data_IF_548473127650
#
_entry.id   IF_548473127650
#
_cell.length_a   1.000
_cell.length_b   1.000
_cell.length_c   1.000
_cell.angle_alpha   90.00
_cell.angle_beta   90.00
_cell.angle_gamma   90.00
#
_symmetry.space_group_name_H-M   'P 1'
#
loop_
_entity.id
_entity.type
_entity.pdbx_description
1 polymer ?
#
# COMPACT_ATOMS: atom_id res chain seq x y z
N UNK A 1 -25.21 17.72 19.08
CA UNK A 1 -25.20 17.64 18.34
C UNK A 1 -26.68 16.40 17.25
N UNK A 2 -27.64 16.71 17.50
CA UNK A 2 -28.18 15.44 17.28
C UNK A 2 -27.84 15.15 15.41
N UNK A 3 -28.16 13.89 15.54
CA UNK A 3 -27.96 12.66 14.16
C UNK A 3 -29.27 13.71 13.41
N UNK A 4 -28.77 14.10 12.12
CA UNK A 4 -30.07 15.07 11.22
C UNK A 4 -30.58 13.84 10.43
N UNK A 5 -30.05 12.55 10.33
CA UNK A 5 -31.54 11.55 10.10
C UNK A 5 -31.48 10.45 11.24
N UNK A 6 -32.34 10.18 12.11
CA UNK A 6 -32.58 8.78 12.57
C UNK A 6 -33.13 7.76 12.06
N UNK A 7 -33.62 7.89 10.91
CA UNK A 7 -33.14 6.70 10.55
C UNK A 7 -32.01 5.79 9.37
N UNK A 8 -31.07 6.61 9.17
CA UNK A 8 -30.00 6.11 8.92
C UNK A 8 -29.26 5.28 9.85
N UNK A 9 -29.25 4.20 9.11
CA UNK A 9 -28.46 3.17 10.06
C UNK A 9 -26.81 2.89 10.43
N UNK A 10 -26.02 3.99 10.87
CA UNK A 10 -24.67 3.75 10.78
C UNK A 10 -24.45 2.65 10.96
N UNK A 11 -23.33 2.09 10.64
CA UNK A 11 -22.20 1.26 11.22
C UNK A 11 -22.11 1.37 12.67
N UNK A 12 -21.12 -0.02 13.39
CA UNK A 12 -21.03 0.19 15.38
C UNK A 12 -19.67 1.06 14.86
N UNK A 13 -19.50 1.42 16.11
CA UNK A 13 -18.41 1.76 16.10
C UNK A 13 -16.68 1.08 15.91
N UNK A 14 -17.06 0.02 15.23
CA UNK A 14 -16.10 -0.76 15.23
C UNK A 14 -15.00 -0.27 14.15
N UNK A 15 -14.01 -0.66 14.48
CA UNK A 15 -12.86 -0.04 13.35
C UNK A 15 -12.06 -1.21 13.20
N UNK A 16 -11.82 -1.98 13.00
CA UNK A 16 -11.49 -2.99 12.26
C UNK A 16 -10.26 -2.59 10.58
N UNK A 17 -8.99 -3.02 10.97
CA UNK A 17 -8.16 -2.90 10.37
C UNK A 17 -7.74 -3.43 9.31
N UNK A 18 -7.76 -3.46 8.22
CA UNK A 18 -7.51 -4.45 6.79
C UNK A 18 -6.54 -4.65 6.84
N UNK A 19 -5.57 -4.39 6.91
CA UNK A 19 -3.94 -4.21 7.15
C UNK A 19 -3.29 -3.10 6.81
N UNK A 20 -1.86 -3.19 6.35
CA UNK A 20 -0.80 -2.44 6.17
C UNK A 20 -0.76 -2.35 5.00
N UNK A 21 0.03 -0.86 4.31
CA UNK A 21 0.93 -1.01 3.25
C UNK A 21 2.17 -0.71 3.35
N UNK A 22 3.19 -1.33 2.92
CA UNK A 22 4.35 -0.99 3.29
C UNK A 22 5.05 -0.12 1.86
N UNK A 23 5.41 1.43 1.75
CA UNK A 23 6.37 2.25 0.90
C UNK A 23 7.40 1.69 0.79
N UNK A 24 8.25 1.17 -0.19
CA UNK A 24 10.38 0.78 -0.13
C UNK A 24 10.68 2.37 -0.24
N UNK A 25 11.18 2.61 0.81
CA UNK A 25 12.48 3.48 0.17
C UNK A 25 13.37 3.60 -0.17
N UNK A 26 13.48 4.06 -1.55
CA UNK A 26 14.41 4.23 -2.28
C UNK A 26 16.03 4.10 -1.37
N UNK A 27 16.78 3.04 -2.28
CA UNK A 27 18.28 2.99 -1.30
C UNK A 27 18.73 2.72 -2.31
N UNK A 28 19.65 3.85 -2.59
CA UNK A 28 21.42 4.01 -3.51
C UNK A 28 22.17 2.33 -3.34
N UNK A 29 22.10 1.94 -4.44
CA UNK A 29 22.87 0.21 -4.35
C UNK A 29 22.02 -0.66 -3.75
N UNK A 30 22.16 -1.79 -4.31
CA UNK A 30 21.39 -3.21 -5.02
C UNK A 30 21.26 -3.96 -3.11
N UNK A 31 21.37 -3.83 -1.83
CA UNK A 31 20.64 -3.84 -0.63
C UNK A 31 20.00 -3.14 0.21
N UNK A 32 19.36 -3.42 0.83
CA UNK A 32 18.95 -2.33 1.99
C UNK A 32 20.06 -2.26 2.58
N UNK A 33 20.28 -1.37 3.75
CA UNK A 33 21.60 -0.96 3.93
C UNK A 33 20.56 -1.56 5.32
N UNK A 34 21.30 -2.49 5.79
CA UNK A 34 20.69 -4.19 6.64
C UNK A 34 20.02 -3.30 7.96
N UNK A 35 20.23 -2.21 8.43
CA UNK A 35 19.26 -1.69 9.35
C UNK A 35 17.78 -1.45 8.82
N UNK A 36 17.25 -1.00 7.61
CA UNK A 36 16.06 -1.47 6.99
C UNK A 36 15.17 -2.35 6.43
N UNK A 37 16.18 -3.34 5.92
CA UNK A 37 15.95 -4.89 6.57
C UNK A 37 15.59 -5.15 7.80
N UNK A 38 16.03 -5.33 8.80
CA UNK A 38 15.77 -5.28 10.22
C UNK A 38 14.60 -4.36 10.48
N UNK A 39 14.02 -3.38 10.37
CA UNK A 39 13.04 -2.68 10.56
C UNK A 39 11.41 -3.02 9.64
N UNK A 40 11.68 -3.50 8.60
CA UNK A 40 10.83 -3.83 7.66
C UNK A 40 10.58 -5.45 8.51
N UNK A 41 11.77 -6.28 9.00
CA UNK A 41 11.08 -7.48 9.65
C UNK A 41 10.46 -7.57 10.94
N UNK A 42 10.39 -6.44 11.38
CA UNK A 42 9.59 -5.97 12.64
C UNK A 42 8.40 -5.46 12.43
N UNK A 43 7.83 -5.12 11.41
CA UNK A 43 6.50 -4.93 11.02
C UNK A 43 5.54 -5.54 11.29
N UNK A 44 5.32 -7.06 10.94
CA UNK A 44 4.80 -8.12 11.04
C UNK A 44 4.44 -7.97 12.56
N UNK A 45 5.33 -8.48 13.36
CA UNK A 45 5.35 -8.51 14.97
C UNK A 45 4.49 -6.98 15.57
N UNK A 46 4.84 -6.06 15.48
CA UNK A 46 4.65 -4.64 15.88
C UNK A 46 3.02 -4.09 15.09
N UNK A 47 2.64 -4.49 13.74
CA UNK A 47 1.41 -4.59 13.44
C UNK A 47 -0.01 -5.44 14.75
N UNK A 48 0.79 -6.78 14.71
CA UNK A 48 -0.44 -7.19 15.69
C UNK A 48 -0.37 -7.19 16.61
N UNK A 49 0.87 -6.74 17.81
CA UNK A 49 0.91 -6.00 19.09
C UNK A 49 0.14 -5.31 19.51
N UNK A 50 0.52 -3.67 18.71
CA UNK A 50 -0.13 -2.51 18.37
C UNK A 50 -1.03 -1.89 17.83
N UNK A 51 -1.55 -3.03 16.85
CA UNK A 51 -3.00 -2.73 16.03
C UNK A 51 -4.00 -3.43 16.35
N UNK A 52 -3.61 -4.44 16.76
CA UNK A 52 -4.98 -5.35 16.46
C UNK A 52 -4.81 -6.14 17.57
N UNK A 53 -4.27 -5.98 19.26
CA UNK A 53 -3.85 -6.32 20.14
C UNK A 53 -3.61 -7.94 19.67
N UNK A 54 -3.11 -8.53 19.00
CA UNK A 54 -2.73 -10.17 18.79
C UNK A 54 -1.26 -10.36 19.59
N UNK A 55 -1.52 -11.08 20.31
CA UNK A 55 -0.16 -11.69 20.38
C UNK A 55 -0.22 -13.57 19.66
N UNK A 56 0.88 -13.52 18.34
CA UNK A 56 1.32 -14.40 17.96
C UNK A 56 2.29 -15.11 18.36
N UNK A 57 2.32 -16.52 18.66
CA UNK A 57 3.38 -17.18 19.34
C UNK A 57 4.69 -17.67 17.53
N UNK A 58 3.89 -17.51 16.50
CA UNK A 58 4.89 -17.25 15.37
C UNK A 58 4.37 -16.34 14.64
N UNK A 59 5.16 -15.49 14.39
CA UNK A 59 5.02 -14.11 13.43
C UNK A 59 5.50 -14.17 12.06
N UNK A 60 4.71 -14.40 10.98
CA UNK A 60 4.72 -14.84 9.92
C UNK A 60 6.33 -13.82 9.61
N UNK A 61 7.29 -14.11 8.02
CA UNK A 61 7.87 -12.73 7.82
C UNK A 61 6.54 -11.92 6.60
N UNK A 62 7.40 -10.73 6.10
CA UNK A 62 6.48 -9.63 5.72
C UNK A 62 5.92 -9.88 3.97
N UNK A 63 6.53 -11.33 3.18
CA UNK A 63 6.27 -11.41 2.02
C UNK A 63 5.40 -12.87 2.72
N UNK A 64 4.82 -13.29 3.51
CA UNK A 64 3.57 -14.32 3.80
C UNK A 64 2.89 -13.56 4.99
N UNK A 65 2.96 -12.30 5.60
CA UNK A 65 2.38 -11.80 6.03
C UNK A 65 0.36 -11.60 5.30
N UNK A 66 -0.49 -12.31 5.99
CA UNK A 66 -1.86 -11.87 5.49
C UNK A 66 -1.88 -10.67 5.86
N UNK A 67 -1.28 -9.22 6.64
CA UNK A 67 -1.76 -8.24 6.81
C UNK A 67 -1.27 -7.18 6.05
N UNK A 68 0.34 -7.61 5.39
CA UNK A 68 0.40 -6.99 4.59
C UNK A 68 -0.31 -6.96 2.91
N UNK A 69 -0.87 -6.04 2.73
CA UNK A 69 -1.63 -5.69 1.66
C UNK A 69 -0.95 -5.42 0.26
N UNK A 70 0.45 -4.84 0.49
CA UNK A 70 1.06 -4.59 -0.77
C UNK A 70 2.01 -3.77 0.11
N UNK A 71 3.85 -4.21 -0.97
CA UNK A 71 4.68 -3.43 -0.68
C UNK A 71 4.61 -3.04 -1.76
N UNK A 72 4.70 -1.65 -2.00
CA UNK A 72 4.52 -0.31 -3.00
C UNK A 72 6.38 0.04 -3.64
N UNK A 73 6.45 0.34 -4.68
CA UNK A 73 7.79 1.10 -5.03
C UNK A 73 7.82 2.48 -4.80
N UNK A 74 8.66 3.37 -4.04
CA UNK A 74 8.10 4.56 -4.59
C UNK A 74 8.10 5.56 -5.41
N UNK A 75 7.96 4.93 -6.81
CA UNK A 75 7.72 5.22 -8.06
C UNK A 75 8.57 6.85 -8.19
N UNK A 76 10.18 7.12 -7.85
CA UNK A 76 10.86 7.84 -8.28
C UNK A 76 11.32 8.85 -9.33
N UNK A 77 10.58 9.73 -9.37
CA UNK A 77 10.52 10.85 -10.55
C UNK A 77 9.58 10.47 -11.79
N UNK A 78 8.58 9.61 -11.84
CA UNK A 78 7.45 9.56 -12.10
C UNK A 78 6.07 10.08 -11.29
N UNK A 79 6.56 10.31 -9.88
CA UNK A 79 5.48 10.72 -9.16
C UNK A 79 5.27 12.04 -9.17
N UNK A 80 6.76 13.13 -9.27
CA UNK A 80 6.81 14.60 -10.01
C UNK A 80 6.40 15.03 -11.29
N UNK A 81 6.72 13.57 -11.91
CA UNK A 81 5.95 14.31 -13.58
C UNK A 81 4.76 13.99 -13.90
N UNK A 82 4.03 12.94 -12.85
CA UNK A 82 2.45 13.03 -12.69
C UNK A 82 2.06 13.96 -12.16
N UNK A 83 2.28 14.46 -11.29
CA UNK A 83 2.09 16.01 -10.61
C UNK A 83 1.92 17.09 -11.21
N UNK A 84 3.29 17.26 -12.24
CA UNK A 84 2.87 18.22 -13.34
C UNK A 84 2.14 18.03 -14.66
N UNK A 85 2.31 16.69 -14.95
CA UNK A 85 1.08 16.47 -16.03
C UNK A 85 -0.32 16.07 -15.47
N UNK A 86 -0.60 16.25 -13.92
CA UNK A 86 -2.04 16.42 -13.56
C UNK A 86 -2.82 15.13 -13.90
N UNK A 87 -2.22 13.66 -13.62
CA UNK A 87 -2.51 12.31 -13.87
C UNK A 87 -1.69 11.29 -12.85
N UNK A 88 -2.94 10.72 -12.61
CA UNK A 88 -1.88 9.16 -12.35
C UNK A 88 -0.25 8.64 -12.77
N UNK A 89 0.79 8.49 -12.39
CA UNK A 89 1.31 7.84 -12.55
C UNK A 89 1.09 6.12 -14.43
N UNK A 90 0.18 5.78 -14.20
CA UNK A 90 0.05 5.19 -15.01
C UNK A 90 -0.76 5.34 -16.11
N UNK A 91 -0.78 6.66 -16.88
CA UNK A 91 -1.26 7.50 -17.55
C UNK A 91 -0.12 8.71 -18.04
N UNK A 92 0.98 8.11 -17.53
CA UNK A 92 2.14 9.04 -18.07
C UNK A 92 2.31 8.44 -19.56
N UNK A 93 2.77 9.38 -20.37
CA UNK A 93 2.72 9.22 -21.99
C UNK A 93 4.35 9.65 -22.05
N UNK A 94 4.96 9.28 -23.15
CA UNK A 94 6.31 9.66 -23.76
C UNK A 94 6.60 11.36 -23.44
N UNK A 95 5.43 12.21 -24.26
CA UNK A 95 5.28 13.05 -24.15
C UNK A 95 5.41 14.32 -23.02
N UNK A 96 5.20 13.09 -21.80
CA UNK A 96 5.41 14.07 -20.12
C UNK A 96 6.60 13.75 -19.75
N UNK A 97 7.73 12.79 -20.26
CA UNK A 97 9.07 12.78 -19.95
C UNK A 97 9.27 11.33 -19.62
N UNK A 98 7.96 10.46 -19.02
CA UNK A 98 8.25 8.97 -18.90
C UNK A 98 8.60 8.01 -20.22
N UNK A 99 9.93 8.00 -20.28
CA UNK A 99 10.85 7.60 -21.52
C UNK A 99 11.65 6.20 -21.18
N UNK A 100 11.75 5.52 -21.69
CA UNK A 100 12.80 4.51 -21.56
C UNK A 100 12.11 3.64 -20.48
N UNK A 101 13.04 3.47 -19.20
CA UNK A 101 13.06 2.58 -17.80
C UNK A 101 11.61 3.33 -17.58
N UNK A 102 11.33 5.13 -17.60
CA UNK A 102 9.96 5.40 -16.85
C UNK A 102 9.02 4.58 -17.45
N UNK A 103 8.79 4.32 -18.59
CA UNK A 103 7.67 3.81 -19.71
C UNK A 103 7.23 2.95 -18.90
N UNK A 104 8.41 1.35 -18.44
CA UNK A 104 7.95 0.40 -17.84
C UNK A 104 7.48 0.72 -16.58
N UNK A 105 8.37 1.54 -15.85
CA UNK A 105 7.71 1.62 -14.39
C UNK A 105 6.79 2.32 -14.38
N UNK A 106 6.11 3.01 -15.11
CA UNK A 106 4.45 3.97 -15.35
C UNK A 106 3.49 2.78 -15.33
N UNK A 107 4.04 1.98 -16.24
CA UNK A 107 3.13 0.51 -17.00
C UNK A 107 2.82 -0.20 -15.47
N UNK A 108 4.01 -0.80 -14.70
CA UNK A 108 4.17 -1.76 -13.88
C UNK A 108 3.34 -1.15 -12.49
N UNK A 109 3.02 0.37 -12.45
CA UNK A 109 2.36 1.00 -11.41
C UNK A 109 0.95 0.79 -11.59
N UNK A 110 0.49 0.38 -12.72
CA UNK A 110 -1.10 -0.22 -12.87
C UNK A 110 -1.58 -1.68 -11.99
N UNK A 111 -0.30 -2.21 -12.69
CA UNK A 111 -0.52 -3.98 -12.02
C UNK A 111 -0.42 -3.72 -10.36
N UNK A 112 0.58 -3.02 -9.61
CA UNK A 112 0.88 -3.10 -8.42
C UNK A 112 -0.31 -2.36 -7.37
N UNK A 113 -1.28 -1.19 -7.99
CA UNK A 113 -1.92 -0.28 -7.06
C UNK A 113 -3.32 -1.42 -7.80
N UNK A 114 -3.31 -2.03 -8.64
CA UNK A 114 -4.47 -3.15 -8.67
C UNK A 114 -4.86 -3.89 -8.12
N UNK A 115 -3.41 -4.81 -8.05
CA UNK A 115 -3.12 -5.70 -6.68
C UNK A 115 -3.62 -5.62 -5.03
N UNK A 116 -2.92 -4.50 -5.12
CA UNK A 116 -3.81 -3.70 -3.73
C UNK A 116 -4.74 -3.10 -3.98
N UNK A 117 -5.66 -2.70 -4.54
CA UNK A 117 -6.98 -2.64 -4.85
C UNK A 117 -7.70 -4.16 -4.46
N UNK A 118 -7.54 -5.16 -5.21
CA UNK A 118 -7.75 -6.36 -4.95
C UNK A 118 -7.67 -6.60 -3.62
N UNK A 119 -6.61 -6.79 -3.28
CA UNK A 119 -5.94 -7.01 -1.95
C UNK A 119 -6.89 -6.38 -0.38
N UNK A 120 -7.00 -4.79 -1.08
CA UNK A 120 -7.90 -4.02 0.04
C UNK A 120 -9.82 -4.71 0.18
N UNK A 121 -9.64 -5.25 -1.40
CA UNK A 121 -11.29 -5.11 -1.52
C UNK A 121 -11.88 -6.53 -0.73
N UNK A 122 -10.85 -7.95 -0.99
CA UNK A 122 -10.65 -9.19 -0.75
C UNK A 122 -10.66 -9.01 0.78
N UNK A 123 -10.24 -8.11 1.54
CA UNK A 123 -10.03 -8.10 3.11
C UNK A 123 -11.15 -7.53 3.79
N UNK A 124 -12.05 -6.40 2.62
CA UNK A 124 -12.76 -5.66 3.62
C UNK A 124 -14.36 -6.31 2.55
N UNK A 125 -14.37 -7.68 2.24
CA UNK A 125 -15.52 -8.23 1.59
C UNK A 125 -15.95 -7.25 0.62
N UNK A 126 -15.77 -6.42 -0.31
CA UNK A 126 -15.73 -5.48 -1.14
C UNK A 126 -15.93 -6.45 -2.62
N UNK A 127 -16.72 -6.35 -3.30
CA UNK A 127 -16.93 -7.01 -4.70
C UNK A 127 -16.26 -6.23 -5.64
N UNK A 128 -15.37 -5.97 -6.22
CA UNK A 128 -15.09 -5.60 -7.64
C UNK A 128 -15.77 -5.52 -8.80
N UNK A 129 -15.57 -4.53 -9.62
CA UNK A 129 -16.51 -4.33 -10.40
C UNK A 129 -15.95 -5.64 -11.91
#
# INVERSE_FOLDING_TARGET
KKNPNPDLILPGADMIPAGYVLMQHDIRLDRPVKAYGKWMARIPSVYRESVTAESAAVVPTLDKDSYCLSTLKHYRSLMPMAMEARKPIFFLKPADGAIGAHMYSAQRCYTDFKELAEAIAGKCGIILP
#
